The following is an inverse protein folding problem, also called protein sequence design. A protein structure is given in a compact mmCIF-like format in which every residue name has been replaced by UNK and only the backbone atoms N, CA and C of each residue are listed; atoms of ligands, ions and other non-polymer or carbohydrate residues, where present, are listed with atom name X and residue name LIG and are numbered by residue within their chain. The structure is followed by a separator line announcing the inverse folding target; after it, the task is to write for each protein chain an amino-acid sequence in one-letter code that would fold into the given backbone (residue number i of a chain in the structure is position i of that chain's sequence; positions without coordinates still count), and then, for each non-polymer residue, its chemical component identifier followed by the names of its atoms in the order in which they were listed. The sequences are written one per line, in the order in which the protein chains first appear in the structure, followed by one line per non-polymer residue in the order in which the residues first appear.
data_IF_435400781564
#
_entry.id   IF_435400781564
#
_cell.length_a   1.000
_cell.length_b   1.000
_cell.length_c   1.000
_cell.angle_alpha   90.00
_cell.angle_beta   90.00
_cell.angle_gamma   90.00
#
_symmetry.space_group_name_H-M   'P 1'
#
loop_
_entity.id
_entity.type
_entity.pdbx_description
1 polymer ?
#
# COMPACT_ATOMS: atom_id res chain seq x y z
N UNK A 1 -5.67 -49.14 36.65
CA UNK A 1 -5.09 -50.07 35.36
C UNK A 1 -5.09 -48.86 34.96
N UNK A 2 -3.79 -48.37 34.84
CA UNK A 2 -2.54 -48.07 33.35
C UNK A 2 -2.78 -47.60 32.12
N UNK A 3 -1.87 -46.02 32.63
CA UNK A 3 -1.05 -45.79 31.70
C UNK A 3 -1.30 -45.86 30.15
N UNK A 4 -0.96 -44.07 29.49
CA UNK A 4 0.14 -43.89 29.23
C UNK A 4 0.19 -42.68 28.37
N UNK A 5 1.28 -41.92 29.24
CA UNK A 5 1.86 -40.09 28.33
C UNK A 5 2.08 -39.76 27.22
N UNK A 6 1.30 -39.26 26.98
CA UNK A 6 1.80 -38.84 25.18
C UNK A 6 2.61 -37.65 24.94
N UNK A 7 4.07 -36.60 25.63
CA UNK A 7 4.52 -35.57 25.60
C UNK A 7 5.78 -36.07 24.22
N UNK A 8 5.56 -34.99 23.20
CA UNK A 8 6.41 -35.32 22.12
C UNK A 8 7.17 -33.68 22.24
N UNK A 9 8.57 -34.05 23.09
CA UNK A 9 9.57 -33.04 22.64
C UNK A 9 10.45 -33.82 21.51
N UNK A 10 10.21 -32.85 20.18
CA UNK A 10 11.46 -32.71 19.53
C UNK A 10 12.07 -31.37 19.88
N UNK A 11 13.38 -31.99 20.78
CA UNK A 11 14.16 -31.27 20.53
C UNK A 11 15.45 -31.12 19.49
N UNK A 12 16.07 -30.07 18.73
CA UNK A 12 17.03 -30.22 17.55
C UNK A 12 17.64 -29.29 17.89
N UNK A 13 19.05 -30.15 18.03
CA UNK A 13 20.41 -28.87 18.66
C UNK A 13 20.99 -28.64 17.11
N UNK A 14 21.30 -27.10 17.41
CA UNK A 14 22.78 -27.38 17.39
C UNK A 14 23.29 -26.79 15.79
N UNK A 15 23.57 -25.31 15.52
CA UNK A 15 24.43 -25.10 14.48
C UNK A 15 24.95 -23.54 14.65
N UNK A 16 25.89 -22.91 15.51
CA UNK A 16 26.58 -21.90 15.44
C UNK A 16 27.86 -21.81 14.60
N UNK A 17 27.76 -21.42 13.21
CA UNK A 17 29.46 -21.12 12.70
C UNK A 17 29.55 -19.47 12.86
N UNK A 18 30.44 -19.71 14.05
CA UNK A 18 31.40 -18.54 14.02
C UNK A 18 32.49 -18.48 13.21
N UNK A 19 32.44 -17.51 12.48
CA UNK A 19 34.02 -16.84 11.41
C UNK A 19 33.85 -15.67 11.45
N UNK A 20 35.26 -15.70 13.05
CA UNK A 20 36.44 -14.97 13.41
C UNK A 20 37.28 -14.75 12.15
N UNK A 21 37.52 -13.79 11.63
CA UNK A 21 38.59 -13.52 10.49
C UNK A 21 39.27 -11.60 10.90
N UNK A 22 39.89 -11.87 11.62
CA UNK A 22 40.74 -10.55 12.29
C UNK A 22 41.92 -10.81 10.96
N UNK A 23 41.93 -9.53 10.04
CA UNK A 23 43.29 -8.78 10.10
C UNK A 23 43.53 -7.48 9.48
N UNK A 24 43.46 -6.99 10.22
CA UNK A 24 44.27 -5.43 9.59
C UNK A 24 45.78 -5.65 9.87
N UNK A 25 46.36 -4.88 9.20
CA UNK A 25 47.15 -3.57 9.80
C UNK A 25 47.54 -2.84 8.35
N UNK A 26 47.91 -1.28 8.89
CA UNK A 26 48.64 -0.21 8.31
C UNK A 26 48.30 1.02 7.42
N UNK A 27 47.42 1.97 8.20
CA UNK A 27 48.63 3.25 8.40
C UNK A 27 48.96 4.17 7.47
N UNK A 28 48.26 5.17 7.08
CA UNK A 28 49.18 6.50 6.77
C UNK A 28 49.36 6.97 5.19
N UNK A 29 48.64 7.99 4.77
CA UNK A 29 49.69 9.20 4.19
C UNK A 29 48.42 10.54 3.92
N UNK A 30 48.38 11.14 4.55
CA UNK A 30 47.94 12.65 3.96
C UNK A 30 48.55 12.66 2.52
N UNK A 31 46.90 13.62 1.58
CA UNK A 31 47.11 14.42 1.11
C UNK A 31 45.67 15.47 1.12
N UNK A 32 45.79 16.63 1.07
CA UNK A 32 45.02 17.79 0.89
C UNK A 32 44.66 17.47 -0.59
N UNK A 33 43.16 17.74 -1.38
CA UNK A 33 42.83 18.38 -2.79
C UNK A 33 41.45 18.39 -3.16
N UNK A 34 40.73 19.78 -2.26
CA UNK A 34 39.55 19.59 -3.40
C UNK A 34 39.78 21.10 -4.06
N UNK A 35 39.48 21.53 -4.90
CA UNK A 35 38.61 20.81 -5.70
C UNK A 35 38.78 21.26 -7.23
N UNK A 36 38.09 20.06 -8.22
CA UNK A 36 38.19 20.33 -9.57
C UNK A 36 37.08 19.97 -10.91
N UNK A 37 36.55 20.68 -10.42
CA UNK A 37 34.53 20.50 -11.80
C UNK A 37 35.50 20.24 -13.04
N UNK A 38 35.19 19.34 -13.66
CA UNK A 38 35.22 19.41 -15.40
C UNK A 38 33.86 20.29 -15.85
N UNK A 39 33.99 20.34 -16.98
CA UNK A 39 33.20 21.68 -17.90
C UNK A 39 32.01 20.99 -18.20
N UNK A 40 30.48 21.37 -18.31
CA UNK A 40 29.36 21.19 -18.77
C UNK A 40 29.36 20.74 -20.27
N UNK A 41 29.59 20.27 -21.58
CA UNK A 41 29.92 20.06 -22.64
C UNK A 41 28.24 20.33 -23.37
N UNK A 42 28.26 20.86 -24.75
CA UNK A 42 26.81 21.10 -24.41
C UNK A 42 26.68 19.99 -26.22
N UNK A 43 25.20 19.61 -25.72
CA UNK A 43 24.74 18.98 -27.67
C UNK A 43 23.64 17.91 -27.42
N UNK A 44 22.47 18.54 -28.00
CA UNK A 44 21.78 19.48 -28.96
C UNK A 44 20.42 18.79 -28.85
N UNK A 45 19.56 19.70 -28.89
CA UNK A 45 18.05 19.96 -29.19
C UNK A 45 17.68 19.15 -30.87
N UNK A 46 16.80 18.15 -30.93
CA UNK A 46 15.92 18.14 -31.88
C UNK A 46 14.83 18.90 -32.08
N UNK A 47 14.67 19.64 -33.10
CA UNK A 47 13.21 20.53 -33.20
C UNK A 47 12.47 19.61 -33.53
N UNK A 48 11.52 19.77 -33.57
CA UNK A 48 9.92 19.36 -34.00
C UNK A 48 8.54 20.09 -33.94
N UNK A 49 7.86 20.43 -35.03
CA UNK A 49 7.24 21.43 -35.47
C UNK A 49 5.84 21.77 -34.87
N UNK A 50 4.94 23.32 -34.56
CA UNK A 50 4.19 23.39 -34.36
C UNK A 50 2.73 22.60 -34.75
N UNK A 51 1.81 21.99 -34.27
CA UNK A 51 0.47 21.94 -35.08
C UNK A 51 -1.02 22.62 -34.73
N UNK A 52 -1.25 23.15 -35.02
CA UNK A 52 -2.03 24.26 -35.55
C UNK A 52 -3.65 23.53 -35.05
N UNK A 53 -4.59 24.08 -34.39
CA UNK A 53 -6.16 23.64 -34.32
C UNK A 53 -6.74 25.27 -33.79
N UNK A 54 -7.71 25.73 -35.02
CA UNK A 54 -8.47 26.56 -34.90
C UNK A 54 -9.65 25.66 -34.31
N UNK A 55 -10.69 26.61 -33.38
CA UNK A 55 -11.85 26.77 -33.01
C UNK A 55 -12.57 27.47 -31.82
N UNK A 56 -13.18 28.62 -32.52
CA UNK A 56 -13.84 29.35 -31.79
C UNK A 56 -15.29 29.07 -31.69
N UNK A 57 -15.92 28.56 -30.55
CA UNK A 57 -17.36 28.77 -30.69
C UNK A 57 -17.84 28.87 -28.91
N UNK A 58 -18.25 29.84 -29.20
CA UNK A 58 -19.19 30.31 -28.31
C UNK A 58 -20.40 29.87 -28.43
N UNK A 59 -21.27 29.54 -27.13
CA UNK A 59 -22.66 30.54 -27.15
C UNK A 59 -23.26 30.17 -25.63
N UNK A 60 -23.46 31.26 -24.95
CA UNK A 60 -24.81 32.05 -24.41
C UNK A 60 -25.48 31.42 -23.61
N UNK A 61 -25.93 31.80 -22.35
CA UNK A 61 -26.65 31.84 -21.52
C UNK A 61 -27.52 32.69 -21.71
N UNK A 62 -28.93 32.24 -21.20
CA UNK A 62 -29.69 33.28 -20.85
C UNK A 62 -30.28 33.13 -19.15
N UNK A 63 -30.89 33.96 -19.07
CA UNK A 63 -31.12 34.44 -17.02
C UNK A 63 -32.64 34.30 -16.53
N UNK A 64 -32.27 33.67 -15.47
CA UNK A 64 -33.02 33.48 -14.22
C UNK A 64 -34.60 34.24 -14.60
N UNK A 65 -35.41 33.26 -13.95
CA UNK A 65 -36.40 33.77 -12.45
C UNK A 65 -37.79 33.53 -12.39
N UNK A 66 -37.83 32.25 -11.42
CA UNK A 66 -38.97 32.77 -10.63
C UNK A 66 -38.87 31.61 -9.17
N UNK A 67 -39.03 32.40 -8.26
CA UNK A 67 -39.50 31.71 -6.96
C UNK A 67 -40.93 32.73 -6.30
N UNK A 68 -41.77 31.91 -6.06
CA UNK A 68 -42.31 31.93 -4.21
C UNK A 68 -42.64 30.71 -3.83
N UNK A 69 -42.14 30.71 -2.45
CA UNK A 69 -42.90 30.55 -1.35
C UNK A 69 -43.66 29.08 -1.07
N UNK A 70 -43.07 28.48 0.03
CA UNK A 70 -43.58 28.01 0.99
C UNK A 70 -44.24 26.89 1.75
N UNK A 71 -43.24 25.94 2.67
CA UNK A 71 -44.11 25.54 3.62
C UNK A 71 -43.15 24.58 4.45
N UNK A 72 -43.24 25.17 5.69
CA UNK A 72 -42.15 24.17 6.56
C UNK A 72 -42.58 22.85 7.01
N UNK A 73 -42.56 21.95 7.19
CA UNK A 73 -42.60 20.54 7.96
C UNK A 73 -41.00 20.36 8.18
N UNK A 74 -41.12 19.30 9.24
CA UNK A 74 -40.26 19.67 10.27
C UNK A 74 -39.28 17.55 9.44
N UNK A 75 -37.67 17.71 10.64
CA UNK A 75 -36.91 16.84 10.35
C UNK A 75 -36.79 15.56 9.96
N UNK A 76 -37.45 14.84 9.31
CA UNK A 76 -37.42 13.41 9.25
C UNK A 76 -36.07 13.09 8.96
N UNK A 77 -35.63 12.16 9.58
CA UNK A 77 -33.82 11.64 9.47
C UNK A 77 -33.99 10.55 8.21
N UNK A 78 -33.42 10.89 7.03
CA UNK A 78 -33.23 10.66 6.04
C UNK A 78 -32.26 9.35 6.12
N UNK A 79 -32.93 7.99 6.07
CA UNK A 79 -32.06 6.98 6.67
C UNK A 79 -30.92 7.21 5.66
N UNK A 80 -29.63 6.78 6.25
CA UNK A 80 -28.40 6.21 5.55
C UNK A 80 -28.58 5.56 4.40
N UNK A 81 -27.99 5.75 3.81
CA UNK A 81 -28.14 4.58 2.46
C UNK A 81 -27.56 3.40 2.99
N UNK A 82 -28.18 2.25 3.44
CA UNK A 82 -27.91 1.24 3.41
C UNK A 82 -27.84 0.38 2.31
N UNK A 83 -26.14 0.43 1.99
CA UNK A 83 -26.24 -0.80 1.03
C UNK A 83 -26.76 -2.23 1.82
N UNK A 84 -27.15 -2.59 0.61
CA UNK A 84 -27.34 -4.00 1.25
C UNK A 84 -26.30 -4.99 1.50
N UNK A 85 -26.33 -5.61 2.16
CA UNK A 85 -25.23 -6.83 2.63
C UNK A 85 -24.93 -7.74 1.42
N UNK A 86 -23.99 -7.31 0.98
CA UNK A 86 -23.20 -7.62 -0.10
C UNK A 86 -22.67 -9.12 0.10
N UNK A 87 -23.79 -10.06 0.03
CA UNK A 87 -23.54 -11.53 -0.15
C UNK A 87 -22.30 -11.92 0.89
N UNK A 88 -22.52 -11.93 2.51
CA UNK A 88 -21.65 -12.40 3.33
C UNK A 88 -20.36 -11.35 3.23
N UNK A 89 -20.09 -10.61 1.95
CA UNK A 89 -18.57 -10.01 2.92
C UNK A 89 -19.24 -8.40 2.94
N UNK A 90 -18.20 -7.72 3.85
CA UNK A 90 -18.26 -6.29 4.70
C UNK A 90 -17.29 -5.60 4.81
N UNK A 91 -17.13 -4.25 4.55
CA UNK A 91 -15.95 -3.38 4.59
C UNK A 91 -16.12 -3.31 6.14
N UNK A 92 -14.65 -2.72 6.67
CA UNK A 92 -14.26 -2.92 8.08
C UNK A 92 -13.83 -1.92 8.45
N UNK A 93 -13.96 -0.98 9.54
CA UNK A 93 -12.70 -0.30 9.94
C UNK A 93 -11.42 -0.69 10.40
N UNK A 94 -10.53 -0.39 10.19
CA UNK A 94 -9.45 -1.19 10.45
C UNK A 94 -8.64 0.07 11.68
N UNK A 95 -8.37 -1.14 12.53
CA UNK A 95 -8.38 -0.52 14.00
C UNK A 95 -6.61 -1.09 13.66
N UNK A 96 -5.69 0.14 14.84
CA UNK A 96 -4.28 0.02 14.81
C UNK A 96 -4.01 -0.99 15.03
N UNK A 97 -4.37 -2.68 15.84
CA UNK A 97 -3.85 -3.53 15.64
C UNK A 97 -4.05 -4.76 14.48
N UNK A 98 -5.09 -3.75 13.91
CA UNK A 98 -4.83 -4.94 12.51
C UNK A 98 -3.92 -4.40 11.25
N UNK A 99 -4.18 -2.83 11.49
CA UNK A 99 -2.43 -2.01 10.83
C UNK A 99 -1.28 -2.81 10.78
N UNK A 100 -1.16 -2.45 12.47
CA UNK A 100 0.26 -3.16 12.93
C UNK A 100 0.33 -4.49 12.60
N UNK A 101 -0.48 -5.72 12.70
CA UNK A 101 -0.25 -7.20 12.12
C UNK A 101 -0.38 -7.02 10.85
N UNK A 102 -0.76 -6.45 9.63
CA UNK A 102 -0.50 -6.18 8.46
C UNK A 102 0.92 -6.27 8.14
N UNK A 103 1.07 -4.93 8.59
CA UNK A 103 2.63 -4.23 8.54
C UNK A 103 3.58 -5.29 9.25
N UNK A 104 3.46 -6.23 9.97
CA UNK A 104 4.62 -7.04 10.64
C UNK A 104 4.36 -8.26 10.29
N UNK A 105 3.48 -8.82 9.17
CA UNK A 105 3.28 -9.65 7.77
C UNK A 105 4.39 -9.18 6.94
N UNK A 106 4.21 -8.27 6.52
CA UNK A 106 4.65 -7.28 4.95
C UNK A 106 6.14 -7.51 5.67
N UNK A 107 6.73 -6.72 6.58
CA UNK A 107 8.23 -6.80 6.85
C UNK A 107 8.66 -8.65 7.09
N UNK A 108 7.99 -8.92 7.70
CA UNK A 108 8.40 -10.81 7.30
C UNK A 108 8.44 -11.03 6.46
N UNK A 109 7.61 -10.90 5.32
CA UNK A 109 7.90 -11.32 3.97
C UNK A 109 8.88 -10.50 2.82
N UNK A 110 9.11 -9.69 3.69
CA UNK A 110 10.32 -8.56 3.05
C UNK A 110 11.04 -8.07 4.36
N UNK A 111 11.68 -8.79 4.63
CA UNK A 111 12.91 -8.12 5.88
C UNK A 111 13.42 -6.73 5.59
N UNK A 112 13.72 -6.68 4.28
CA UNK A 112 14.37 -5.22 4.13
C UNK A 112 14.02 -3.91 3.97
N UNK A 113 12.42 -3.99 4.47
CA UNK A 113 11.63 -2.88 4.73
C UNK A 113 11.31 -3.39 6.21
N UNK A 114 12.28 -2.54 7.04
CA UNK A 114 11.73 -2.86 8.49
C UNK A 114 10.87 -1.38 9.03
N UNK A 115 11.38 -0.10 8.37
CA UNK A 115 10.93 0.95 8.64
C UNK A 115 10.08 1.53 7.55
N UNK A 116 8.94 1.53 7.82
CA UNK A 116 7.56 1.28 7.05
C UNK A 116 6.27 1.42 7.88
N UNK A 117 4.99 2.52 7.05
CA UNK A 117 3.98 2.08 7.73
C UNK A 117 2.63 2.26 6.24
N UNK A 118 1.94 1.68 6.97
CA UNK A 118 0.78 1.93 5.79
C UNK A 118 0.46 3.55 5.52
N UNK A 119 -0.14 3.88 4.80
CA UNK A 119 -0.51 5.10 3.90
C UNK A 119 -1.41 5.45 4.63
N UNK A 120 -1.47 6.63 5.49
CA UNK A 120 -2.93 7.32 6.01
C UNK A 120 -3.89 7.18 4.72
N UNK A 121 -4.64 6.98 5.22
CA UNK A 121 -6.09 7.18 5.03
C UNK A 121 -6.63 5.81 3.40
N UNK A 122 -5.36 5.09 3.00
CA UNK A 122 -5.11 3.83 1.66
C UNK A 122 -4.99 2.68 2.31
N UNK A 123 -5.75 2.61 3.73
CA UNK A 123 -5.79 1.03 4.17
C UNK A 123 -7.05 0.62 4.05
N UNK A 124 -7.27 -0.53 3.14
CA UNK A 124 -8.68 -1.26 3.34
C UNK A 124 -8.99 -2.18 4.21
N UNK A 125 -10.05 -2.51 4.72
CA UNK A 125 -10.21 -3.56 5.33
C UNK A 125 -11.48 -4.42 5.16
N UNK A 126 -11.74 -5.74 5.33
CA UNK A 126 -12.51 -6.19 5.24
C UNK A 126 -12.95 -7.60 5.29
N UNK A 127 -14.14 -8.46 5.13
CA UNK A 127 -14.32 -9.48 5.80
C UNK A 127 -15.56 -10.43 4.77
N UNK A 128 -15.12 -11.67 4.40
CA UNK A 128 -16.16 -12.16 3.37
C UNK A 128 -16.03 -13.73 4.06
N UNK A 129 -17.30 -13.96 4.90
CA UNK A 129 -17.26 -15.91 4.66
C UNK A 129 -16.35 -16.00 5.88
N UNK A 130 -16.22 -15.30 6.94
CA UNK A 130 -15.16 -15.28 8.03
C UNK A 130 -13.30 -15.35 7.55
N UNK A 131 -13.18 -15.36 6.34
CA UNK A 131 -11.89 -14.84 5.94
C UNK A 131 -11.75 -13.30 5.73
N UNK A 132 -10.76 -12.21 6.38
CA UNK A 132 -10.06 -10.98 6.38
C UNK A 132 -9.42 -10.92 5.23
N UNK A 133 -9.53 -9.71 4.73
CA UNK A 133 -8.89 -8.65 3.54
C UNK A 133 -8.02 -7.56 4.19
N UNK A 134 -7.16 -7.30 3.95
CA UNK A 134 -6.46 -6.30 4.06
C UNK A 134 -5.57 -5.79 2.43
N UNK A 135 -5.93 -4.50 1.80
CA UNK A 135 -4.99 -3.70 1.09
C UNK A 135 -4.66 -2.98 1.48
N UNK A 136 -3.50 -2.39 1.17
CA UNK A 136 -2.59 -1.10 1.48
C UNK A 136 -1.48 -0.65 0.85
N UNK A 137 -1.30 0.21 0.74
CA UNK A 137 0.41 1.06 -0.04
C UNK A 137 1.20 1.20 1.75
N UNK A 138 2.80 1.15 1.47
CA UNK A 138 3.46 1.18 2.38
C UNK A 138 4.01 2.73 2.35
N UNK A 139 4.83 3.32 3.06
CA UNK A 139 5.63 4.39 2.79
C UNK A 139 6.40 4.22 3.72
N UNK A 140 8.04 4.97 3.63
CA UNK A 140 8.97 4.86 5.15
C UNK A 140 8.56 5.70 5.71
N UNK A 141 9.56 5.35 6.95
CA UNK A 141 8.98 6.10 8.09
C UNK A 141 10.66 7.18 8.54
N UNK A 142 10.82 7.75 9.50
CA UNK A 142 12.11 8.51 9.53
C UNK A 142 13.24 7.61 10.36
N UNK A 143 12.96 6.04 10.25
CA UNK A 143 14.06 5.28 10.89
C UNK A 143 14.91 4.71 9.28
N UNK A 144 14.10 4.98 8.15
CA UNK A 144 14.92 3.98 6.94
C UNK A 144 15.61 4.18 6.39
N UNK A 145 16.33 3.06 6.49
CA UNK A 145 18.35 3.55 5.29
C UNK A 145 18.17 3.93 4.14
N UNK A 146 18.93 4.48 3.63
CA UNK A 146 19.33 4.95 2.09
C UNK A 146 18.53 3.92 1.39
N UNK A 147 18.83 2.81 1.10
CA UNK A 147 18.74 1.77 0.66
C UNK A 147 17.45 1.24 0.32
N UNK A 148 16.52 1.51 2.26
CA UNK A 148 15.21 1.20 2.08
C UNK A 148 14.54 2.34 1.18
N UNK A 149 15.00 3.54 1.56
CA UNK A 149 14.23 4.97 0.63
C UNK A 149 14.00 4.67 -0.90
N UNK A 150 15.44 4.09 -1.58
CA UNK A 150 15.21 3.78 -2.85
C UNK A 150 14.57 2.75 -3.09
N UNK A 151 14.52 1.46 -2.50
CA UNK A 151 13.57 0.61 -2.75
C UNK A 151 12.03 0.63 -2.58
N UNK A 152 12.31 1.33 -1.66
CA UNK A 152 10.24 2.05 -1.33
C UNK A 152 10.03 3.22 -2.59
N UNK A 153 10.65 3.83 -3.71
CA UNK A 153 9.95 4.07 -4.48
C UNK A 153 9.31 3.36 -5.74
N UNK A 154 9.96 2.20 -5.97
CA UNK A 154 9.08 1.24 -6.87
C UNK A 154 8.20 0.24 -5.72
N UNK A 155 8.67 0.42 -4.50
CA UNK A 155 7.90 -1.17 -3.68
C UNK A 155 6.58 -0.36 -2.90
N UNK A 156 6.47 1.11 -2.56
CA UNK A 156 5.76 1.66 -1.92
C UNK A 156 4.61 2.67 -2.87
N UNK A 157 4.94 2.17 -4.52
CA UNK A 157 3.78 2.64 -5.12
C UNK A 157 2.72 1.76 -5.35
N UNK A 158 3.58 0.02 -5.07
CA UNK A 158 2.19 -0.68 -5.25
C UNK A 158 1.80 -0.97 -3.89
N UNK A 159 0.00 -1.36 -4.08
CA UNK A 159 -0.74 -1.57 -3.37
C UNK A 159 -0.15 -3.11 -3.14
N UNK A 160 -0.08 -4.10 -1.45
CA UNK A 160 -0.28 -4.77 -1.27
C UNK A 160 -1.17 -5.45 -0.06
N UNK A 161 -1.50 -6.81 -0.95
CA UNK A 161 -2.79 -7.48 -0.38
C UNK A 161 -2.52 -8.31 0.79
N UNK A 162 -3.04 -8.64 1.28
CA UNK A 162 -3.17 -9.67 2.24
C UNK A 162 -4.57 -10.15 2.63
N UNK A 163 -4.47 -11.74 3.24
CA UNK A 163 -5.51 -12.75 3.55
C UNK A 163 -5.18 -12.72 5.23
N UNK A 164 -6.18 -12.77 6.23
CA UNK A 164 -6.36 -12.84 7.52
C UNK A 164 -7.57 -13.74 7.40
N UNK A 165 -7.00 -14.71 9.14
CA UNK A 165 -7.89 -15.77 9.40
C UNK A 165 -8.53 -14.81 10.47
N UNK A 166 -9.51 -15.71 11.26
CA UNK A 166 -10.37 -14.87 12.20
C UNK A 166 -9.16 -14.99 13.68
N UNK A 167 -8.31 -16.22 13.77
CA UNK A 167 -7.13 -15.79 14.94
C UNK A 167 -6.03 -14.90 15.10
N UNK A 168 -6.32 -13.78 13.35
CA UNK A 168 -5.36 -12.74 13.91
C UNK A 168 -3.92 -13.27 12.71
N UNK A 169 -3.74 -14.27 12.57
CA UNK A 169 -2.82 -14.75 11.25
C UNK A 169 -2.89 -14.19 9.73
N UNK A 170 -1.91 -12.95 9.38
CA UNK A 170 -2.15 -12.69 8.45
C UNK A 170 -0.86 -13.84 7.50
N UNK A 171 -1.54 -13.49 6.06
CA UNK A 171 -0.41 -13.94 4.96
C UNK A 171 -0.05 -12.44 3.47
N UNK A 172 0.10 -12.86 3.29
CA UNK A 172 0.83 -11.72 1.98
C UNK A 172 0.42 -12.67 0.95
N UNK A 173 -0.60 -12.19 -0.20
CA UNK A 173 -1.30 -12.21 -1.16
C UNK A 173 -0.27 -12.29 -2.55
N UNK A 174 -0.53 -10.41 -2.34
CA UNK A 174 0.05 -10.01 -3.68
C UNK A 174 0.31 -8.77 -3.72
N UNK A 175 0.26 -8.14 -4.65
CA UNK A 175 1.05 -6.79 -5.21
C UNK A 175 0.61 -6.51 -6.40
N UNK A 176 0.28 -5.54 -6.45
CA UNK A 176 0.20 -4.62 -7.89
C UNK A 176 1.01 -4.83 -8.66
N UNK A 177 0.30 -5.16 -10.13
CA UNK A 177 1.55 -4.95 -11.52
C UNK A 177 1.95 -3.93 -11.56
N UNK A 178 3.28 -3.55 -11.92
CA UNK A 178 3.59 -2.79 -13.29
C UNK A 178 3.36 -2.79 -14.69
N UNK A 179 2.70 -1.99 -15.21
CA UNK A 179 2.08 -0.83 -14.75
C UNK A 179 0.47 -1.41 -14.07
N UNK A 180 0.26 -0.49 -13.57
CA UNK A 180 -1.31 -1.35 -12.87
C UNK A 180 -1.97 -1.92 -13.48
N UNK A 181 -2.86 -2.45 -12.83
CA UNK A 181 -3.71 -3.11 -13.76
C UNK A 181 -5.04 -2.11 -13.24
N UNK A 182 -5.91 -2.19 -14.47
CA UNK A 182 -7.16 -1.20 -14.70
C UNK A 182 -8.19 -1.19 -13.34
N UNK A 183 -8.72 -2.40 -12.86
CA UNK A 183 -9.38 -2.64 -11.61
C UNK A 183 -8.57 -2.96 -10.55
N UNK A 184 -7.10 -2.10 -10.15
CA UNK A 184 -6.89 -2.91 -8.62
C UNK A 184 -7.09 -3.94 -7.96
N UNK A 185 -7.67 -3.52 -6.69
CA UNK A 185 -7.97 -4.89 -5.80
C UNK A 185 -9.45 -5.71 -6.99
N UNK A 186 -9.82 -5.09 -7.73
CA UNK A 186 -10.92 -6.12 -8.69
C UNK A 186 -10.22 -7.19 -9.76
N UNK A 187 -8.81 -7.05 -9.95
CA UNK A 187 -7.82 -7.72 -10.62
C UNK A 187 -7.18 -8.37 -9.86
N UNK A 188 -7.55 -8.44 -8.46
CA UNK A 188 -6.73 -9.65 -7.62
C UNK A 188 -7.16 -11.12 -7.76
N UNK A 189 -7.37 -11.94 -8.36
CA UNK A 189 -8.31 -13.13 -8.35
C UNK A 189 -8.96 -13.81 -6.60
N UNK A 190 -7.65 -13.99 -5.58
CA UNK A 190 -8.08 -14.28 -4.32
C UNK A 190 -8.87 -13.36 -3.56
N UNK A 191 -8.97 -12.35 -4.12
CA UNK A 191 -10.01 -10.81 -3.52
C UNK A 191 -11.27 -10.78 -3.51
N UNK A 192 -12.32 -11.47 -2.83
CA UNK A 192 -13.67 -11.62 -3.33
C UNK A 192 -14.22 -10.12 -4.14
N UNK A 193 -14.83 -10.72 -5.16
CA UNK A 193 -15.20 -9.51 -6.05
C UNK A 193 -16.52 -8.86 -5.45
N UNK A 194 -17.31 -9.19 -4.70
CA UNK A 194 -18.03 -7.51 -3.46
C UNK A 194 -17.12 -7.29 -2.77
N UNK A 195 -16.14 -7.68 -2.32
CA UNK A 195 -15.31 -6.61 -1.47
C UNK A 195 -14.33 -5.75 -2.25
N UNK A 196 -14.01 -6.54 -3.41
CA UNK A 196 -12.92 -4.91 -4.10
C UNK A 196 -13.99 -4.17 -4.50
N UNK A 197 -15.36 -4.31 -4.92
CA UNK A 197 -16.47 -3.46 -5.68
C UNK A 197 -16.57 -2.62 -4.14
N UNK A 198 -17.00 -3.22 -3.27
CA UNK A 198 -17.57 -2.14 -1.78
C UNK A 198 -15.73 -1.43 -1.79
N UNK A 199 -14.32 -1.57 -1.54
CA UNK A 199 -13.54 -0.91 -1.79
C UNK A 199 -13.49 0.26 -2.61
N UNK A 200 -14.21 0.32 -3.77
CA UNK A 200 -14.21 0.98 -4.95
C UNK A 200 -13.35 0.53 -5.75
N UNK A 201 -13.09 -0.95 -5.83
CA UNK A 201 -11.98 -1.66 -6.66
C UNK A 201 -10.20 -0.74 -6.23
N UNK A 202 -10.28 -0.33 -4.73
CA UNK A 202 -8.96 0.33 -4.50
C UNK A 202 -8.29 1.46 -5.01
N UNK A 203 -9.37 2.58 -4.98
CA UNK A 203 -9.07 3.73 -5.88
C UNK A 203 -7.95 3.93 -5.43
N UNK A 204 -6.72 4.28 -6.16
CA UNK A 204 -5.25 5.13 -5.90
C UNK A 204 -6.10 6.39 -6.46
N UNK A 205 -6.00 7.41 -5.39
CA UNK A 205 -5.20 9.04 -5.83
C UNK A 205 -3.75 9.32 -6.57
#
# INVERSE_FOLDING_TARGET
MLDLRGVSVMAMLGGILLLTGCEEPAASHADSGAPSWPPSATSSAPADLPSAVPADTTPKLPRAAASPTGAAASPRPTGTVTSAPHSGCQNLTATSAVKAAVTAEYQRSFPRFAHIRPVPQQFFYGQCGGVRYAATRFESTSGATHEQLVGMQDEGSATKYFRGTAAGMWSYLATDSFPRAPHGCGDVPQIPEPLAAAWGNCPVG
#
